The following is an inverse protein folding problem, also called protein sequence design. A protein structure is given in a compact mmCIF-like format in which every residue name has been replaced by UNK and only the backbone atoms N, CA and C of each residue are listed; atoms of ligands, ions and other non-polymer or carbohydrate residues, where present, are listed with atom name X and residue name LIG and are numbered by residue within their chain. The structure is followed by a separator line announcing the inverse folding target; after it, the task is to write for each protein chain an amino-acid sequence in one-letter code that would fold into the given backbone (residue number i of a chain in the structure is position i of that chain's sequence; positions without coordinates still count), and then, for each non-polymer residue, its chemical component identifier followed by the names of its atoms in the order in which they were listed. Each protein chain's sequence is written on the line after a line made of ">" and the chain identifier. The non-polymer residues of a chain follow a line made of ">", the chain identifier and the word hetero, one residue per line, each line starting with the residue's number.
data_IF_591612469433
#
_entry.id   IF_591612469433
#
_cell.length_a   1.000
_cell.length_b   1.000
_cell.length_c   1.000
_cell.angle_alpha   90.00
_cell.angle_beta   90.00
_cell.angle_gamma   90.00
#
_symmetry.space_group_name_H-M   'P 1'
#
loop_
_entity.id
_entity.type
_entity.pdbx_description
1 polymer ?
#
# COMPACT_ATOMS: atom_id res chain seq x y z
N UNK A 1 23.79 20.65 -31.71
CA UNK A 1 24.30 20.66 -30.09
C UNK A 1 25.70 21.09 -30.14
N UNK A 2 25.68 21.78 -29.19
CA UNK A 2 27.09 22.65 -29.02
C UNK A 2 28.42 21.78 -28.16
N UNK A 3 29.75 22.06 -29.08
CA UNK A 3 30.57 21.16 -27.56
C UNK A 3 30.68 21.57 -25.95
N UNK A 4 29.43 22.14 -25.97
CA UNK A 4 29.23 22.14 -24.10
C UNK A 4 28.42 21.61 -24.01
N UNK A 5 27.39 21.49 -24.53
CA UNK A 5 26.05 20.57 -24.47
C UNK A 5 26.26 19.05 -23.83
N UNK A 6 27.48 18.24 -24.64
CA UNK A 6 27.69 17.00 -24.48
C UNK A 6 28.15 16.67 -22.87
N UNK A 7 29.00 17.86 -22.23
CA UNK A 7 28.97 17.43 -20.78
C UNK A 7 28.87 16.95 -19.80
N UNK A 8 27.21 17.59 -19.92
CA UNK A 8 26.35 17.69 -18.95
C UNK A 8 24.95 17.07 -19.33
N UNK A 9 24.64 16.21 -20.35
CA UNK A 9 23.80 14.82 -20.44
C UNK A 9 24.12 13.84 -19.67
N UNK A 10 22.35 13.76 -18.82
CA UNK A 10 22.21 12.34 -17.82
C UNK A 10 21.60 11.71 -18.44
N UNK A 11 21.46 10.78 -18.91
CA UNK A 11 20.50 9.55 -19.54
C UNK A 11 19.58 9.64 -18.73
N UNK A 12 19.56 9.91 -17.40
CA UNK A 12 18.57 9.23 -16.26
C UNK A 12 17.59 10.38 -16.61
N UNK A 13 17.52 11.78 -16.90
CA UNK A 13 16.94 12.83 -17.43
C UNK A 13 16.21 12.70 -18.45
N UNK A 14 16.88 12.38 -19.55
CA UNK A 14 16.20 11.76 -20.61
C UNK A 14 14.78 10.76 -20.32
N UNK A 15 13.48 11.46 -20.61
CA UNK A 15 11.98 10.87 -20.75
C UNK A 15 11.80 9.61 -21.80
N UNK A 16 12.66 9.86 -22.95
CA UNK A 16 12.63 8.92 -24.28
C UNK A 16 13.45 7.61 -24.01
N UNK A 17 14.86 7.91 -23.01
CA UNK A 17 15.46 6.68 -22.62
C UNK A 17 14.81 5.52 -22.23
N UNK A 18 14.94 4.41 -22.39
CA UNK A 18 14.72 3.04 -22.06
C UNK A 18 14.87 3.49 -20.56
N UNK A 19 14.20 3.02 -19.56
CA UNK A 19 13.86 3.00 -18.38
C UNK A 19 15.35 2.06 -17.98
N UNK A 20 15.59 0.63 -17.98
CA UNK A 20 17.08 0.11 -17.54
C UNK A 20 18.19 1.04 -17.83
N UNK A 21 18.45 1.35 -19.18
CA UNK A 21 19.58 2.86 -19.64
C UNK A 21 19.43 3.77 -18.63
N UNK A 22 18.17 4.89 -18.22
CA UNK A 22 18.07 5.33 -17.01
C UNK A 22 18.62 5.20 -15.82
N UNK A 23 18.20 3.66 -15.26
CA UNK A 23 18.82 3.26 -14.02
C UNK A 23 20.11 3.15 -13.76
N UNK A 24 20.45 2.38 -14.90
CA UNK A 24 22.31 2.10 -14.93
C UNK A 24 22.64 3.90 -14.95
N UNK A 25 22.23 4.58 -15.66
CA UNK A 25 23.12 5.60 -15.80
C UNK A 25 22.95 6.40 -13.99
N UNK A 26 21.92 6.89 -13.64
CA UNK A 26 21.54 7.31 -12.69
C UNK A 26 22.47 6.27 -10.79
N UNK A 27 22.05 4.90 -11.26
CA UNK A 27 23.29 4.57 -9.67
C UNK A 27 24.17 4.55 -10.19
N UNK A 28 25.19 4.97 -11.66
CA UNK A 28 26.58 4.78 -11.34
C UNK A 28 26.65 5.67 -10.99
N UNK A 29 26.05 6.96 -10.48
CA UNK A 29 26.69 8.59 -9.82
C UNK A 29 26.26 8.58 -8.64
N UNK A 30 25.36 7.64 -8.14
CA UNK A 30 24.85 7.62 -6.73
C UNK A 30 26.24 7.27 -5.59
N UNK A 31 26.75 7.86 -4.77
CA UNK A 31 27.08 7.68 -3.70
C UNK A 31 26.36 6.58 -2.81
N UNK A 32 27.25 5.88 -2.11
CA UNK A 32 26.66 4.91 -0.77
C UNK A 32 25.61 5.42 -0.32
N UNK A 33 25.58 6.70 0.48
CA UNK A 33 24.96 7.20 1.45
C UNK A 33 23.50 7.54 0.60
N UNK A 34 23.98 8.33 -1.00
CA UNK A 34 22.76 8.43 -1.88
C UNK A 34 21.73 7.19 -1.98
N UNK A 35 22.30 6.14 -1.81
CA UNK A 35 22.06 4.48 -2.03
C UNK A 35 21.16 3.85 -0.98
N UNK A 36 22.06 4.01 0.51
CA UNK A 36 21.41 4.15 1.48
C UNK A 36 20.24 4.98 1.88
N UNK A 37 20.09 6.00 1.23
CA UNK A 37 19.02 7.57 1.33
C UNK A 37 17.76 6.91 0.56
N UNK A 38 18.02 6.09 -0.73
CA UNK A 38 17.19 5.43 -1.59
C UNK A 38 16.15 4.59 -0.61
N UNK A 39 17.13 3.82 0.08
CA UNK A 39 16.43 2.23 1.04
C UNK A 39 15.82 3.00 2.23
N UNK A 40 15.55 4.15 2.30
CA UNK A 40 14.56 4.44 3.77
C UNK A 40 13.92 5.36 3.02
N UNK A 41 12.68 4.81 4.44
CA UNK A 41 11.06 5.09 3.99
C UNK A 41 10.97 6.12 5.53
N UNK A 42 10.84 7.12 5.50
CA UNK A 42 10.54 7.52 6.63
C UNK A 42 9.31 8.57 7.67
N UNK A 43 8.71 8.46 8.18
CA UNK A 43 7.33 9.11 8.58
C UNK A 43 6.96 10.62 8.34
N UNK A 44 6.20 11.18 7.89
CA UNK A 44 5.93 12.38 7.74
C UNK A 44 6.45 13.62 8.78
N UNK A 45 6.09 12.81 10.57
CA UNK A 45 6.43 13.13 11.62
C UNK A 45 7.64 13.77 12.09
N UNK A 46 8.67 13.19 11.35
CA UNK A 46 10.41 13.23 11.45
C UNK A 46 10.82 13.90 9.79
N UNK A 47 9.91 13.96 9.39
CA UNK A 47 10.72 14.75 8.11
C UNK A 47 11.18 16.03 8.24
N UNK A 48 11.86 16.39 8.11
CA UNK A 48 12.45 18.17 7.43
C UNK A 48 12.86 18.01 6.01
N UNK A 49 12.78 19.39 5.54
CA UNK A 49 13.61 19.63 4.50
C UNK A 49 15.04 19.17 4.46
N UNK A 50 16.02 19.63 5.48
CA UNK A 50 17.63 19.17 5.09
C UNK A 50 17.65 17.35 5.55
N UNK A 51 16.79 17.02 6.52
CA UNK A 51 16.83 15.48 6.39
C UNK A 51 16.56 14.68 5.13
N UNK A 52 15.53 15.68 4.38
CA UNK A 52 14.64 14.55 2.86
C UNK A 52 16.37 14.98 2.08
N UNK A 53 16.61 16.17 1.58
CA UNK A 53 17.69 16.47 1.07
C UNK A 53 18.49 15.93 1.37
N UNK A 54 19.37 15.97 2.24
CA UNK A 54 21.03 15.53 2.59
C UNK A 54 21.44 14.53 2.98
N UNK A 55 20.00 13.33 3.37
CA UNK A 55 20.55 11.87 3.40
C UNK A 55 20.01 11.23 2.05
N UNK A 56 19.46 11.89 1.32
CA UNK A 56 18.70 11.21 -0.35
C UNK A 56 17.47 10.88 0.18
N UNK A 57 17.25 10.74 0.69
CA UNK A 57 15.55 9.79 1.32
C UNK A 57 14.45 9.01 0.27
N UNK A 58 14.84 8.03 0.08
CA UNK A 58 13.95 7.53 -0.83
C UNK A 58 12.20 7.39 -1.18
N UNK A 59 12.09 6.89 0.50
CA UNK A 59 10.32 7.12 0.33
C UNK A 59 9.71 7.68 1.64
N UNK A 60 8.79 8.41 1.88
CA UNK A 60 8.08 8.85 2.58
C UNK A 60 7.20 8.03 3.61
N UNK A 61 6.10 8.39 4.05
CA UNK A 61 4.74 8.15 4.28
C UNK A 61 4.08 8.61 5.17
N UNK A 62 2.46 8.53 5.61
CA UNK A 62 1.51 8.59 6.49
C UNK A 62 1.00 7.36 7.35
N UNK A 63 1.40 7.30 8.42
CA UNK A 63 0.91 6.62 9.53
C UNK A 63 -0.82 7.11 9.57
N UNK A 64 -1.61 5.47 9.98
CA UNK A 64 -3.30 6.05 9.76
C UNK A 64 -3.48 6.80 11.04
N UNK A 65 -4.40 7.84 10.82
CA UNK A 65 -4.66 9.52 11.27
C UNK A 65 -3.19 10.68 11.64
N UNK A 66 -1.87 10.07 10.40
CA UNK A 66 -0.96 11.15 10.42
C UNK A 66 -1.36 11.86 8.95
N UNK A 67 -2.20 13.09 9.52
CA UNK A 67 -2.76 13.71 8.13
C UNK A 67 -1.88 15.35 8.64
N UNK A 68 -1.78 16.08 7.74
CA UNK A 68 -1.45 17.61 7.72
C UNK A 68 -1.87 18.61 8.94
N UNK A 69 -0.81 19.17 9.13
CA UNK A 69 -1.30 20.11 10.72
C UNK A 69 -1.72 19.19 11.63
N UNK A 70 -1.28 17.66 11.74
CA UNK A 70 -1.52 16.77 13.16
C UNK A 70 -3.44 16.75 13.24
N UNK A 71 -4.31 17.06 12.29
CA UNK A 71 -5.57 16.50 12.47
C UNK A 71 -5.95 15.61 11.02
N UNK A 72 -7.03 14.95 11.50
CA UNK A 72 -7.91 13.84 11.20
C UNK A 72 -8.86 14.40 9.68
N UNK A 73 -8.83 15.56 10.19
CA UNK A 73 -9.73 15.99 9.15
C UNK A 73 -9.55 16.81 8.06
N UNK A 74 -8.10 16.68 7.18
CA UNK A 74 -7.61 17.56 6.08
C UNK A 74 -7.99 16.60 4.79
N UNK A 75 -8.42 17.94 3.98
CA UNK A 75 -8.18 17.78 2.82
C UNK A 75 -7.83 17.19 1.70
N UNK A 76 -7.75 16.66 0.75
CA UNK A 76 -7.17 15.69 -0.15
C UNK A 76 -5.97 17.44 -0.77
N UNK A 77 -6.79 18.68 -0.88
CA UNK A 77 -5.58 19.74 -1.14
C UNK A 77 -4.83 20.21 0.03
N UNK A 78 -4.86 19.83 0.95
CA UNK A 78 -4.20 20.14 2.34
C UNK A 78 -2.88 19.06 2.10
N UNK A 79 -3.12 17.78 1.57
CA UNK A 79 -2.29 16.64 1.84
C UNK A 79 -1.32 17.07 0.43
N UNK A 80 -2.41 17.30 -0.75
CA UNK A 80 -1.14 17.57 -2.00
C UNK A 80 0.05 18.43 -1.98
N UNK A 81 -0.27 19.56 -0.70
CA UNK A 81 0.16 21.03 -0.57
C UNK A 81 1.48 20.16 0.10
N UNK A 82 1.28 19.37 1.00
CA UNK A 82 2.43 18.77 1.75
C UNK A 82 3.42 18.07 1.09
N UNK A 83 2.78 16.63 0.15
CA UNK A 83 3.62 15.95 0.10
C UNK A 83 4.18 17.08 -1.06
N UNK A 84 3.56 18.11 -2.26
CA UNK A 84 4.91 18.47 -3.09
C UNK A 84 5.74 19.54 -2.09
N UNK A 85 5.71 19.56 -0.71
CA UNK A 85 6.53 20.21 -0.30
C UNK A 85 7.64 19.24 -0.10
N UNK A 86 7.13 17.96 0.31
CA UNK A 86 8.30 17.08 0.43
C UNK A 86 9.16 16.93 -0.94
N UNK A 87 8.26 16.70 -1.97
CA UNK A 87 9.19 16.17 -3.10
C UNK A 87 9.90 17.94 -3.67
N UNK A 88 9.86 18.84 -2.99
CA UNK A 88 10.77 19.83 -3.46
C UNK A 88 11.56 19.74 -2.88
N UNK A 89 11.63 19.50 -1.78
CA UNK A 89 13.06 19.24 -0.63
C UNK A 89 14.09 17.88 -1.42
N UNK A 90 13.12 16.85 -1.78
CA UNK A 90 14.09 15.73 -2.45
C UNK A 90 14.54 16.04 -4.21
N UNK A 91 13.64 17.23 -4.65
CA UNK A 91 14.53 17.66 -5.71
C UNK A 91 15.30 18.48 -5.74
N UNK A 92 15.71 19.14 -4.37
CA UNK A 92 16.98 19.69 -4.00
C UNK A 92 17.92 19.10 -3.94
N UNK A 93 17.98 18.14 -3.51
CA UNK A 93 18.87 16.82 -3.76
C UNK A 93 20.40 16.95 -4.71
N UNK A 94 21.37 16.81 -4.94
CA UNK A 94 22.26 16.59 -5.39
C UNK A 94 22.13 15.65 -7.16
N UNK A 95 21.38 15.00 -6.83
CA UNK A 95 20.79 14.41 -8.19
C UNK A 95 19.04 14.21 -8.48
N UNK A 96 18.54 14.79 -7.72
CA UNK A 96 17.11 15.46 -7.91
C UNK A 96 16.05 14.04 -8.18
N UNK A 97 16.44 13.52 -6.73
CA UNK A 97 15.96 11.98 -7.33
C UNK A 97 14.47 11.81 -6.55
N UNK A 98 13.08 11.74 -7.26
CA UNK A 98 11.55 11.97 -6.54
C UNK A 98 11.59 10.95 -5.40
N UNK A 99 10.73 11.27 -4.38
CA UNK A 99 10.18 10.87 -3.50
C UNK A 99 8.66 9.44 -4.07
N UNK A 100 8.96 8.66 -4.16
CA UNK A 100 7.80 7.72 -2.91
C UNK A 100 6.94 8.15 -2.00
N UNK A 101 5.98 8.45 -2.13
CA UNK A 101 4.65 9.02 -0.88
C UNK A 101 4.03 7.67 -0.91
N UNK A 102 4.02 6.15 0.64
CA UNK A 102 2.76 6.01 0.57
C UNK A 102 1.92 6.03 1.64
N UNK A 103 0.99 5.66 1.74
CA UNK A 103 -0.39 5.38 2.56
C UNK A 103 -1.12 4.23 2.39
N UNK A 104 -1.84 4.08 3.84
CA UNK A 104 -2.49 2.40 3.64
C UNK A 104 -4.60 3.63 3.06
N UNK A 105 -4.36 3.44 1.45
CA UNK A 105 -5.48 3.47 1.08
C UNK A 105 -5.61 1.97 0.74
N UNK A 106 -6.66 1.30 1.82
CA UNK A 106 -7.09 -0.21 2.16
C UNK A 106 -8.55 -0.52 1.22
N UNK A 107 -8.82 0.39 1.32
CA UNK A 107 -10.74 0.44 1.03
C UNK A 107 -11.37 2.02 0.59
N UNK A 108 -10.59 2.15 -0.31
CA UNK A 108 -10.93 4.06 -0.72
C UNK A 108 -9.51 4.38 0.29
N UNK A 109 -9.06 5.96 -0.40
CA UNK A 109 -8.27 6.22 0.14
C UNK A 109 -8.51 6.93 1.38
N UNK A 110 -8.71 5.91 2.67
CA UNK A 110 -10.01 6.29 3.70
C UNK A 110 -8.76 6.96 4.96
N UNK A 111 -7.56 7.58 4.90
CA UNK A 111 -7.26 8.20 6.11
C UNK A 111 -7.58 10.09 5.20
N UNK A 112 -7.74 9.96 4.45
CA UNK A 112 -8.40 11.36 3.83
C UNK A 112 -9.98 11.70 3.81
N UNK A 113 -10.09 12.94 4.88
CA UNK A 113 -11.37 13.68 4.86
C UNK A 113 -12.57 13.70 3.63
N UNK A 114 -13.60 13.31 3.68
CA UNK A 114 -14.32 13.41 2.42
C UNK A 114 -13.84 12.43 1.13
N UNK A 115 -12.78 11.60 0.93
CA UNK A 115 -12.86 10.93 0.25
C UNK A 115 -14.41 9.60 0.57
N UNK A 116 -14.26 8.48 -0.72
CA UNK A 116 -15.17 7.58 -0.81
C UNK A 116 -14.65 6.42 -0.03
N UNK A 117 -15.18 5.76 0.84
CA UNK A 117 -15.05 4.26 1.85
C UNK A 117 -15.69 3.22 1.27
N UNK A 118 -14.72 2.44 0.91
CA UNK A 118 -15.64 0.86 0.30
C UNK A 118 -15.46 0.36 1.64
N UNK A 119 -16.44 -1.14 0.78
CA UNK A 119 -16.59 -2.04 1.58
C UNK A 119 -15.03 -2.70 1.97
N UNK A 120 -14.74 -2.84 3.27
CA UNK A 120 -13.73 -3.80 3.51
C UNK A 120 -13.38 -5.10 2.76
N UNK A 121 -11.99 -5.79 2.60
CA UNK A 121 -11.94 -6.74 1.68
C UNK A 121 -12.69 -8.02 1.70
N UNK A 122 -12.87 -8.42 3.39
CA UNK A 122 -14.61 -9.49 3.60
C UNK A 122 -15.38 -9.44 2.47
N UNK A 123 -16.10 -8.03 2.65
CA UNK A 123 -17.10 -8.10 2.19
C UNK A 123 -16.82 -7.68 0.88
N UNK A 124 -16.20 -7.47 0.00
CA UNK A 124 -15.85 -7.65 -1.81
C UNK A 124 -15.74 -8.97 -1.70
N UNK A 125 -14.93 -9.97 -1.06
CA UNK A 125 -15.03 -10.96 -1.17
C UNK A 125 -15.94 -11.61 -1.43
N UNK A 126 -16.80 -11.27 -0.60
CA UNK A 126 -18.56 -11.74 -0.74
C UNK A 126 -19.21 -11.49 -2.08
N UNK A 127 -18.93 -10.65 -2.74
CA UNK A 127 -19.12 -10.41 -3.88
C UNK A 127 -19.23 -10.76 -4.99
N UNK A 128 -17.95 -11.77 -4.48
CA UNK A 128 -17.30 -12.62 -6.11
C UNK A 128 -16.91 -11.96 -7.25
N UNK A 129 -16.92 -10.49 -7.39
CA UNK A 129 -17.12 -9.92 -8.50
C UNK A 129 -15.67 -8.83 -9.15
N UNK A 130 -14.59 -9.71 -9.53
CA UNK A 130 -13.30 -9.03 -10.09
C UNK A 130 -13.23 -7.70 -10.64
N UNK A 131 -14.17 -7.70 -11.67
CA UNK A 131 -14.17 -6.47 -11.99
C UNK A 131 -14.69 -5.16 -11.09
N UNK A 132 -15.64 -5.68 -10.15
CA UNK A 132 -16.10 -4.22 -9.16
C UNK A 132 -14.70 -3.97 -8.05
N UNK A 133 -14.20 -5.69 -8.02
CA UNK A 133 -12.68 -5.37 -7.60
C UNK A 133 -11.59 -4.43 -8.40
N UNK A 134 -11.50 -4.42 -9.51
CA UNK A 134 -10.85 -3.80 -10.39
C UNK A 134 -11.47 -2.33 -10.16
N UNK A 135 -12.49 -1.84 -10.89
CA UNK A 135 -13.39 -0.68 -10.76
C UNK A 135 -13.05 -0.16 -9.61
N UNK A 136 -12.93 -0.65 -8.39
CA UNK A 136 -12.86 0.16 -7.17
C UNK A 136 -11.05 0.41 -6.88
N UNK A 137 -10.34 -0.12 -7.46
CA UNK A 137 -9.06 -0.22 -7.78
C UNK A 137 -8.59 1.05 -8.53
N UNK A 138 -9.41 1.53 -9.39
CA UNK A 138 -9.49 2.95 -10.17
C UNK A 138 -9.90 4.39 -9.60
N UNK A 139 -11.00 4.15 -9.02
CA UNK A 139 -11.69 4.80 -8.21
C UNK A 139 -10.85 5.12 -7.27
N UNK A 140 -9.92 4.53 -6.31
CA UNK A 140 -9.08 4.55 -5.34
C UNK A 140 -7.72 4.78 -5.63
N UNK A 141 -6.68 4.77 -7.04
CA UNK A 141 -6.09 5.42 -7.39
C UNK A 141 -6.39 6.87 -7.55
N UNK A 142 -7.48 7.06 -8.57
CA UNK A 142 -7.63 8.85 -8.07
C UNK A 142 -7.57 9.67 -7.03
N UNK A 143 -8.59 9.41 -5.90
CA UNK A 143 -8.74 9.72 -5.11
C UNK A 143 -7.06 9.74 -4.17
N UNK A 144 -6.25 8.79 -4.35
CA UNK A 144 -5.07 8.89 -3.95
C UNK A 144 -3.96 9.58 -4.56
N UNK A 145 -4.45 9.79 -6.18
CA UNK A 145 -3.25 11.07 -6.57
C UNK A 145 -4.22 12.23 -6.92
N UNK A 146 -5.16 12.24 -6.32
CA UNK A 146 -5.62 13.58 -6.02
C UNK A 146 -5.03 14.52 -4.47
N UNK A 147 -4.60 13.89 -3.76
CA UNK A 147 -3.69 13.83 -2.80
C UNK A 147 -2.09 14.30 -2.58
N UNK A 148 -1.72 13.79 -3.93
CA UNK A 148 -0.74 13.81 -4.42
C UNK A 148 0.22 12.68 -3.78
N UNK A 149 -0.51 11.73 -3.44
CA UNK A 149 0.11 10.62 -3.20
C UNK A 149 0.21 9.44 -4.21
N UNK A 150 1.55 9.42 -4.38
CA UNK A 150 1.48 8.12 -5.73
C UNK A 150 2.20 6.74 -5.04
N UNK A 151 2.16 6.16 -3.47
CA UNK A 151 1.75 4.81 -3.39
C UNK A 151 0.91 4.73 -2.37
N UNK A 152 0.49 3.13 -2.55
CA UNK A 152 -0.94 2.68 -1.74
C UNK A 152 -0.11 1.46 -1.34
N UNK A 153 -0.24 0.92 -0.21
CA UNK A 153 -0.12 -0.45 0.05
C UNK A 153 -1.17 -1.20 0.72
N UNK A 154 -2.11 -1.21 -0.91
CA UNK A 154 -2.91 -2.18 -1.11
C UNK A 154 -2.60 -2.98 -2.81
N UNK A 155 -2.90 -3.73 -2.71
CA UNK A 155 -3.74 -5.06 -1.72
C UNK A 155 -3.53 -6.04 -0.96
N UNK A 156 -4.21 -6.03 0.46
CA UNK A 156 -3.69 -6.97 1.19
C UNK A 156 -4.35 -8.64 0.72
N UNK A 157 -3.27 -9.02 0.79
CA UNK A 157 -3.78 -10.56 -0.34
C UNK A 157 -3.71 -11.87 0.69
N UNK A 158 -4.01 -11.80 1.75
CA UNK A 158 -3.81 -12.59 2.86
C UNK A 158 -5.06 -13.66 2.95
N UNK A 159 -4.91 -14.34 2.51
CA UNK A 159 -5.86 -16.10 2.79
C UNK A 159 -5.77 -15.96 3.74
N UNK A 160 -7.13 -15.62 4.70
CA UNK A 160 -7.14 -15.77 6.39
C UNK A 160 -7.64 -16.77 6.94
N UNK A 161 -7.24 -18.29 7.62
CA UNK A 161 -7.36 -19.22 8.16
C UNK A 161 -8.15 -19.24 9.21
N UNK A 162 -8.24 -18.23 9.74
CA UNK A 162 -8.66 -18.15 11.74
C UNK A 162 -9.54 -17.01 11.68
N UNK A 163 -10.79 -16.39 11.70
CA UNK A 163 -11.51 -15.71 11.85
C UNK A 163 -10.95 -14.66 13.43
N UNK A 164 -10.79 -15.15 14.03
CA UNK A 164 -9.60 -15.18 15.54
C UNK A 164 -8.86 -13.57 14.99
N UNK A 165 -8.15 -13.73 14.39
CA UNK A 165 -7.13 -12.35 13.79
C UNK A 165 -8.15 -11.33 13.18
N UNK A 166 -7.15 -10.66 14.05
CA UNK A 166 -7.66 -9.28 14.02
C UNK A 166 -7.85 -8.04 12.79
N UNK A 167 -7.23 -8.58 11.32
CA UNK A 167 -7.16 -8.48 10.19
C UNK A 167 -7.96 -9.21 9.45
N UNK A 168 -8.73 -10.36 9.71
CA UNK A 168 -9.48 -11.13 8.83
C UNK A 168 -10.36 -10.31 7.92
N UNK A 169 -10.72 -8.99 8.20
CA UNK A 169 -11.56 -8.09 7.45
C UNK A 169 -10.61 -7.51 6.21
N UNK A 170 -9.86 -7.62 6.63
CA UNK A 170 -8.32 -7.06 5.28
C UNK A 170 -8.31 -8.33 4.26
N UNK A 171 -8.91 -9.40 5.10
CA UNK A 171 -8.65 -10.28 3.58
C UNK A 171 -9.60 -10.50 3.11
N UNK A 172 -9.58 -11.04 1.55
CA UNK A 172 -10.96 -11.28 0.88
C UNK A 172 -11.93 -12.81 1.03
N UNK A 173 -11.22 -13.61 1.39
CA UNK A 173 -11.89 -14.78 2.11
C UNK A 173 -10.67 -15.89 2.50
N UNK A 174 -11.15 -16.97 2.56
CA UNK A 174 -9.86 -17.92 3.38
C UNK A 174 -10.02 -18.72 2.20
N UNK A 175 -10.92 -19.21 1.16
CA UNK A 175 -9.98 -19.25 0.32
C UNK A 175 -9.18 -19.15 -0.78
N UNK A 176 -8.02 -19.47 -1.71
CA UNK A 176 -6.76 -18.67 -2.52
C UNK A 176 -7.59 -18.46 -3.60
N UNK A 177 -8.66 -19.31 -3.97
CA UNK A 177 -9.21 -18.80 -5.20
C UNK A 177 -9.82 -17.66 -5.48
N UNK A 178 -10.72 -17.01 -4.20
CA UNK A 178 -11.68 -15.71 -4.43
C UNK A 178 -10.44 -14.91 -4.42
N UNK A 179 -9.50 -15.15 -3.23
CA UNK A 179 -8.16 -14.09 -3.32
C UNK A 179 -7.67 -13.27 -4.49
N UNK A 180 -7.06 -14.70 -5.54
CA UNK A 180 -6.47 -14.49 -6.75
C UNK A 180 -7.47 -13.91 -7.64
N UNK A 181 -8.91 -14.01 -7.29
CA UNK A 181 -9.80 -13.08 -8.07
C UNK A 181 -9.84 -11.20 -7.96
N UNK A 182 -9.66 -11.33 -6.47
CA UNK A 182 -9.91 -10.36 -6.43
C UNK A 182 -8.37 -9.20 -6.54
N UNK A 183 -7.37 -10.03 -7.16
CA UNK A 183 -5.81 -9.39 -7.37
C UNK A 183 -6.25 -8.90 -8.74
N UNK A 184 -7.36 -8.45 -9.22
CA UNK A 184 -7.65 -7.61 -10.30
C UNK A 184 -7.79 -6.12 -9.35
N UNK A 185 -8.14 -6.04 -8.12
CA UNK A 185 -7.49 -4.68 -7.70
C UNK A 185 -6.09 -4.02 -7.97
N UNK A 186 -5.28 -4.98 -8.06
CA UNK A 186 -3.86 -4.52 -8.49
C UNK A 186 -4.00 -3.45 -10.04
N UNK A 187 -4.63 -4.33 -11.09
CA UNK A 187 -4.41 -3.52 -12.29
C UNK A 187 -5.42 -2.66 -12.47
N UNK A 188 -6.58 -2.10 -11.26
CA UNK A 188 -7.30 -0.95 -11.01
C UNK A 188 -6.40 -0.01 -10.54
N UNK A 189 -5.55 -0.27 -9.60
CA UNK A 189 -4.79 0.50 -9.08
C UNK A 189 -3.51 1.07 -10.13
N UNK A 190 -2.54 0.50 -10.75
CA UNK A 190 -2.15 0.19 -11.55
C UNK A 190 -1.99 0.80 -12.86
N UNK A 191 -3.51 0.22 -13.59
CA UNK A 191 -4.12 -0.10 -14.98
C UNK A 191 -3.40 -1.09 -15.96
N UNK A 192 -3.69 -1.25 -16.42
CA UNK A 192 -3.25 -2.83 -17.32
C UNK A 192 -2.19 -2.50 -17.74
N UNK A 193 -0.79 -3.57 -17.69
CA UNK A 193 0.45 -3.48 -18.12
C UNK A 193 0.22 -4.05 -20.44
N UNK A 194 0.82 -3.69 -20.69
CA UNK A 194 0.25 -4.20 -22.40
C UNK A 194 1.14 -5.46 -22.52
N UNK A 195 0.53 -5.92 -23.63
CA UNK A 195 0.87 -7.52 -24.11
C UNK A 195 1.96 -7.85 -23.92
N UNK A 196 3.24 -6.69 -24.27
CA UNK A 196 4.38 -7.60 -24.47
C UNK A 196 5.09 -6.79 -22.53
N UNK A 197 4.51 -6.36 -21.95
CA UNK A 197 5.11 -5.70 -20.30
C UNK A 197 6.01 -7.08 -20.08
N UNK A 198 7.12 -6.97 -19.85
CA UNK A 198 8.02 -8.14 -19.06
C UNK A 198 7.59 -8.62 -17.95
N UNK A 199 7.49 -10.34 -17.85
CA UNK A 199 6.91 -10.82 -16.56
C UNK A 199 7.94 -10.46 -15.34
N UNK A 200 7.23 -10.31 -14.12
CA UNK A 200 7.64 -9.56 -13.08
C UNK A 200 8.36 -8.30 -12.78
N UNK A 201 7.64 -7.71 -14.11
CA UNK A 201 8.10 -5.83 -13.89
C UNK A 201 7.58 -5.42 -13.15
N UNK A 202 7.68 -4.28 -12.87
CA UNK A 202 6.78 -3.39 -11.61
C UNK A 202 6.08 -2.70 -13.42
N UNK A 203 4.75 -2.16 -12.88
CA UNK A 203 3.93 -1.44 -13.97
C UNK A 203 3.03 -0.20 -13.35
N UNK A 204 3.21 0.77 -13.93
CA UNK A 204 1.92 1.87 -13.16
C UNK A 204 1.81 2.73 -14.91
N UNK A 205 0.51 2.42 -15.26
CA UNK A 205 0.26 2.85 -16.69
C UNK A 205 0.06 4.77 -16.75
N UNK A 206 0.23 5.59 -15.59
CA UNK A 206 0.75 6.93 -15.64
C UNK A 206 0.10 7.73 -14.44
N UNK A 207 0.13 9.03 -14.86
CA UNK A 207 0.36 9.86 -13.51
C UNK A 207 -1.06 10.13 -12.70
N UNK A 208 -2.29 9.32 -13.28
CA UNK A 208 -3.33 8.95 -12.59
C UNK A 208 -3.60 7.87 -12.12
N UNK A 209 -2.67 6.94 -11.85
CA UNK A 209 -2.26 5.69 -11.23
C UNK A 209 -1.57 5.93 -9.92
N UNK A 210 -1.48 4.79 -9.36
CA UNK A 210 -0.70 4.63 -7.90
C UNK A 210 0.23 3.32 -8.44
N UNK A 211 1.40 3.36 -7.85
CA UNK A 211 2.10 2.62 -7.37
C UNK A 211 1.43 1.78 -6.04
N UNK A 212 1.02 -0.03 -6.33
CA UNK A 212 0.43 -1.09 -5.63
C UNK A 212 1.32 -1.87 -4.95
N UNK A 213 0.78 -2.17 -3.70
CA UNK A 213 1.61 -3.06 -3.09
C UNK A 213 0.67 -4.84 -2.66
N UNK A 214 1.33 -5.55 -3.20
CA UNK A 214 1.18 -6.65 -2.38
C UNK A 214 1.61 -7.14 -0.98
N UNK A 215 0.38 -7.07 -0.13
CA UNK A 215 0.83 -7.69 1.22
C UNK A 215 0.23 -8.61 2.26
N UNK A 216 0.76 -9.48 3.13
CA UNK A 216 2.07 -9.22 3.50
C UNK A 216 2.75 -10.37 3.16
N UNK A 217 3.57 -10.44 2.50
CA UNK A 217 4.73 -11.59 1.95
C UNK A 217 5.16 -12.32 3.11
N UNK A 218 4.74 -13.45 3.39
CA UNK A 218 4.15 -14.31 3.57
C UNK A 218 3.26 -15.23 4.28
N UNK A 219 2.00 -15.75 4.40
CA UNK A 219 1.47 -16.82 5.83
C UNK A 219 0.86 -15.71 6.21
N UNK A 220 0.91 -14.55 6.40
CA UNK A 220 0.11 -13.51 7.34
C UNK A 220 -1.23 -14.10 7.85
N UNK A 221 -2.13 -14.44 6.90
CA UNK A 221 -2.92 -15.00 7.17
C UNK A 221 -3.28 -16.32 7.80
N UNK A 222 -2.47 -17.32 8.28
CA UNK A 222 -1.90 -18.43 8.22
C UNK A 222 -1.21 -18.91 9.72
N UNK A 223 -1.37 -17.65 10.37
CA UNK A 223 -0.98 -17.97 11.75
C UNK A 223 -1.95 -18.93 13.15
N UNK A 224 -0.85 -19.33 13.70
CA UNK A 224 -1.28 -20.40 15.03
C UNK A 224 -3.06 -19.71 15.58
N UNK A 225 -3.34 -19.74 16.13
CA UNK A 225 -4.77 -19.69 16.35
C UNK A 225 -5.42 -18.09 15.90
N UNK A 226 -5.15 -17.49 14.68
CA UNK A 226 -5.21 -16.40 14.78
C UNK A 226 -4.29 -15.20 15.06
N UNK A 227 -3.12 -15.52 15.89
CA UNK A 227 -2.56 -14.66 16.94
C UNK A 227 -1.85 -13.17 15.42
N UNK A 228 -2.33 -12.35 15.66
CA UNK A 228 -1.12 -11.04 14.73
C UNK A 228 -0.11 -10.99 14.85
N UNK A 229 1.02 -11.25 14.13
CA UNK A 229 2.55 -11.05 13.91
C UNK A 229 2.95 -12.79 14.28
N UNK A 230 1.96 -13.91 14.90
CA UNK A 230 2.77 -15.29 14.80
C UNK A 230 3.01 -15.67 14.02
N UNK A 231 3.18 -17.28 14.49
CA UNK A 231 3.59 -18.08 13.47
C UNK A 231 3.22 -18.62 12.43
N UNK A 232 2.56 -18.89 11.24
CA UNK A 232 2.52 -19.78 10.71
C UNK A 232 2.95 -21.39 10.92
N UNK A 233 2.45 -22.60 10.97
CA UNK A 233 2.82 -23.66 10.58
C UNK A 233 2.30 -24.36 10.05
N UNK A 234 3.09 -24.98 8.89
CA UNK A 234 2.68 -26.04 7.34
C UNK A 234 3.87 -25.93 6.76
N UNK A 235 3.67 -26.72 5.89
CA UNK A 235 4.81 -27.32 4.41
C UNK A 235 4.77 -26.36 3.86
N UNK A 236 5.91 -26.37 2.94
CA UNK A 236 6.43 -25.45 1.76
C UNK A 236 4.97 -25.86 1.01
N UNK A 237 4.57 -26.67 0.47
CA UNK A 237 3.66 -26.84 -0.50
C UNK A 237 1.96 -26.43 -0.22
N UNK A 238 2.31 -26.27 1.09
CA UNK A 238 0.63 -25.88 1.75
C UNK A 238 1.02 -24.37 1.60
N UNK A 239 2.08 -23.73 2.14
CA UNK A 239 2.72 -22.25 1.94
C UNK A 239 2.45 -21.51 0.27
N UNK A 240 2.77 -22.49 -0.22
CA UNK A 240 2.47 -22.26 -1.50
C UNK A 240 0.94 -22.24 -2.37
N UNK A 241 1.03 -23.48 -2.30
CA UNK A 241 -0.59 -23.46 -2.52
C UNK A 241 -1.66 -22.39 -2.29
N UNK A 242 -1.85 -21.75 -0.97
CA UNK A 242 -2.81 -21.72 -0.04
C UNK A 242 -2.17 -19.76 -0.17
N UNK A 243 -1.02 -19.63 0.67
CA UNK A 243 -0.65 -18.20 1.03
C UNK A 243 0.44 -17.86 0.17
N UNK A 244 1.00 -17.98 -1.39
CA UNK A 244 1.94 -17.28 -1.82
C UNK A 244 0.65 -17.53 -3.60
N UNK A 245 -0.17 -18.44 -3.49
CA UNK A 245 -1.05 -18.28 -4.76
C UNK A 245 -1.50 -17.00 -5.35
N UNK A 246 -1.83 -16.38 -4.14
CA UNK A 246 -2.32 -14.56 -4.70
C UNK A 246 -0.95 -14.06 -4.97
N UNK A 247 -0.11 -13.87 -4.85
CA UNK A 247 1.38 -13.49 -5.22
C UNK A 247 1.38 -13.49 -6.73
N UNK A 248 1.12 -15.03 -7.35
CA UNK A 248 1.64 -15.18 -8.74
C UNK A 248 0.81 -14.04 -9.08
N UNK A 249 -0.84 -13.83 -9.19
CA UNK A 249 -1.52 -13.41 -9.53
C UNK A 249 -1.03 -11.53 -10.15
N UNK A 250 -0.61 -11.06 -8.54
CA UNK A 250 0.04 -9.80 -8.33
C UNK A 250 1.18 -9.23 -9.25
N UNK A 251 1.72 -10.91 -9.13
CA UNK A 251 3.35 -10.63 -10.29
C UNK A 251 2.85 -10.52 -11.64
N UNK A 252 2.00 -11.05 -11.77
CA UNK A 252 1.59 -10.90 -13.45
C UNK A 252 0.71 -10.06 -13.96
N UNK A 253 -0.07 -9.30 -12.90
CA UNK A 253 -0.59 -8.05 -13.09
C UNK A 253 1.02 -6.81 -13.04
N UNK A 254 1.91 -7.15 -13.03
CA UNK A 254 3.00 -6.16 -12.48
C UNK A 254 2.84 -5.46 -11.34
N UNK A 255 2.71 -6.02 -10.36
CA UNK A 255 2.71 -5.18 -8.97
C UNK A 255 4.02 -4.58 -8.54
N UNK A 256 3.79 -3.43 -8.27
CA UNK A 256 4.92 -2.72 -7.49
C UNK A 256 6.01 -2.96 -6.96
N UNK A 257 5.59 -3.58 -5.75
CA UNK A 257 5.95 -3.43 -4.45
C UNK A 257 5.11 -4.52 -3.62
N UNK A 258 5.90 -5.43 -3.42
CA UNK A 258 5.71 -6.31 -1.76
C UNK A 258 5.87 -6.10 -0.51
N UNK A 259 5.08 -6.43 -0.01
CA UNK A 259 5.59 -5.84 1.75
C UNK A 259 5.59 -7.11 2.07
N UNK A 260 6.75 -7.21 3.10
CA UNK A 260 7.02 -8.96 3.80
C UNK A 260 6.40 -8.27 5.17
N UNK A 261 5.97 -10.01 5.64
CA UNK A 261 5.32 -10.11 6.84
C UNK A 261 6.10 -9.96 8.40
N UNK A 262 5.27 -9.22 9.19
CA UNK A 262 5.98 -9.73 10.81
C UNK A 262 5.47 -10.70 11.21
N UNK A 263 5.06 -11.69 10.40
CA UNK A 263 4.73 -13.51 11.00
C UNK A 263 5.97 -13.98 10.42
N UNK A 264 6.16 -15.30 11.67
CA UNK A 264 6.99 -15.92 11.36
C UNK A 264 6.32 -17.44 10.71
N UNK A 265 7.42 -18.35 9.54
CA UNK A 265 6.80 -19.16 8.88
C UNK A 265 7.56 -20.25 9.75
N UNK A 266 6.93 -21.23 10.37
CA UNK A 266 8.09 -22.07 11.05
C UNK A 266 9.51 -22.22 11.80
N UNK A 267 8.90 -20.55 12.53
CA UNK A 267 9.45 -19.95 13.94
C UNK A 267 10.28 -19.30 13.19
N UNK A 268 10.63 -19.36 11.72
CA UNK A 268 11.91 -18.89 11.16
C UNK A 268 11.22 -17.11 11.15
N UNK A 269 11.55 -15.48 11.33
CA UNK A 269 10.80 -14.71 10.76
C UNK A 269 11.08 -14.07 9.56
N UNK A 270 9.83 -13.84 8.74
CA UNK A 270 10.04 -13.79 7.29
C UNK A 270 10.84 -12.44 7.07
N UNK A 271 10.81 -11.10 7.89
CA UNK A 271 11.75 -10.42 7.31
C UNK A 271 13.14 -10.10 7.02
N UNK A 272 13.90 -11.54 7.55
CA UNK A 272 14.93 -11.98 7.56
C UNK A 272 15.18 -13.64 7.03
N UNK A 273 14.26 -13.80 6.00
CA UNK A 273 14.19 -15.47 5.94
C UNK A 273 14.63 -14.75 4.42
N UNK A 274 15.83 -15.24 4.14
CA UNK A 274 16.31 -15.37 2.45
C UNK A 274 15.71 -15.96 1.37
N UNK A 275 15.63 -17.44 2.29
CA UNK A 275 15.00 -18.32 1.24
C UNK A 275 13.48 -17.60 0.52
N UNK A 276 12.96 -17.40 1.51
CA UNK A 276 11.36 -16.99 1.01
C UNK A 276 11.87 -15.45 -0.34
N UNK A 277 12.48 -14.69 0.62
CA UNK A 277 12.37 -13.05 0.03
C UNK A 277 13.57 -13.14 -1.29
N UNK A 278 14.24 -13.75 -1.46
CA UNK A 278 15.36 -13.76 -2.15
C UNK A 278 15.15 -15.10 -3.56
N UNK A 279 15.31 -16.05 -2.72
CA UNK A 279 15.52 -17.39 -3.50
C UNK A 279 14.00 -17.76 -4.16
N UNK A 280 12.99 -17.50 -3.13
CA UNK A 280 11.72 -17.67 -3.91
C UNK A 280 11.00 -16.75 -4.94
N UNK A 281 10.42 -15.48 -3.78
CA UNK A 281 10.46 -14.05 -4.64
C UNK A 281 10.84 -13.67 -5.67
N UNK A 282 12.15 -13.31 -5.44
CA UNK A 282 13.23 -12.85 -6.52
C UNK A 282 13.68 -13.90 -7.75
N UNK A 283 13.96 -14.42 -7.12
CA UNK A 283 14.58 -15.72 -8.70
C UNK A 283 13.62 -16.51 -9.21
N UNK A 284 12.90 -17.33 -7.85
CA UNK A 284 11.84 -18.37 -8.75
C UNK A 284 10.40 -17.87 -9.10
N UNK A 285 10.03 -17.07 -8.98
CA UNK A 285 8.79 -16.50 -9.16
C UNK A 285 9.86 -14.84 -9.75
N UNK A 286 10.42 -14.34 -9.97
CA UNK A 286 11.31 -13.27 -11.00
C UNK A 286 10.26 -12.08 -10.81
N UNK A 287 10.47 -11.57 -9.69
CA UNK A 287 9.87 -10.53 -8.77
C UNK A 287 11.26 -9.49 -9.09
N UNK A 288 10.73 -8.32 -9.84
CA UNK A 288 11.65 -7.36 -10.14
C UNK A 288 11.38 -5.79 -9.53
N UNK A 289 10.04 -5.62 -8.53
CA UNK A 289 10.00 -4.38 -7.99
C UNK A 289 10.61 -4.64 -7.01
N UNK A 290 10.05 -3.66 -5.78
CA UNK A 290 11.08 -3.72 -4.61
C UNK A 290 9.96 -4.71 -3.60
N UNK A 291 10.57 -5.44 -2.50
CA UNK A 291 10.04 -5.56 -1.53
C UNK A 291 10.58 -4.79 -0.43
N UNK A 292 9.55 -4.60 0.02
CA UNK A 292 9.18 -3.34 1.40
C UNK A 292 9.25 -3.55 2.54
N UNK A 293 10.13 -3.40 4.11
CA UNK A 293 9.63 -3.82 5.39
C UNK A 293 7.89 -3.79 5.64
N UNK A 294 7.51 -3.64 6.77
CA UNK A 294 6.15 -3.45 7.27
C UNK A 294 6.83 -2.68 8.36
N UNK A 295 6.22 -1.78 8.51
CA UNK A 295 6.45 -0.66 10.16
C UNK A 295 7.26 -1.23 11.15
N UNK A 296 8.60 -0.89 11.52
CA UNK A 296 9.09 -1.51 11.97
C UNK A 296 9.72 -3.18 11.87
N UNK A 297 8.96 -2.86 10.86
CA UNK A 297 9.53 -4.96 10.77
C UNK A 297 10.78 -5.52 11.68
N UNK A 298 12.01 -4.54 10.95
CA UNK A 298 13.59 -5.38 11.16
C UNK A 298 13.33 -5.16 12.74
N UNK A 299 12.49 -4.04 13.58
CA UNK A 299 12.78 -3.85 15.15
C UNK A 299 12.18 -5.13 15.46
N UNK A 300 11.75 -5.89 14.79
CA UNK A 300 11.26 -7.53 15.49
C UNK A 300 11.56 -8.65 15.30
N UNK A 301 12.81 -7.99 14.77
CA UNK A 301 14.12 -9.50 14.75
C UNK A 301 14.65 -9.48 15.83
N UNK A 302 14.61 -8.88 16.92
CA UNK A 302 15.17 -8.82 18.17
C UNK A 302 13.97 -9.20 19.35
N UNK A 303 14.57 -9.32 20.87
CA UNK A 303 14.30 -9.16 21.80
C UNK A 303 14.97 -8.74 23.12
N UNK A 304 14.35 -7.84 23.60
CA UNK A 304 13.88 -6.77 22.96
C UNK A 304 13.46 -6.38 21.71
N UNK A 305 12.44 -5.85 21.32
CA UNK A 305 12.11 -5.02 19.88
C UNK A 305 13.02 -3.77 19.65
N UNK A 306 14.46 -4.31 18.39
CA UNK A 306 15.18 -3.22 18.38
C UNK A 306 16.40 -3.02 18.72
N UNK A 307 16.34 -3.92 20.29
CA UNK A 307 17.89 -4.01 21.08
C UNK A 307 18.92 -4.06 20.47
N UNK A 308 19.20 -4.60 18.90
CA UNK A 308 20.28 -5.75 18.09
C UNK A 308 20.24 -5.04 16.85
N UNK A 309 19.82 -3.20 16.80
CA UNK A 309 19.50 -2.96 15.66
C UNK A 309 20.36 -3.43 14.34
N UNK A 310 21.78 -3.28 14.39
CA UNK A 310 22.45 -3.54 13.14
C UNK A 310 22.26 -4.81 12.61
N UNK A 311 22.32 -6.12 13.75
CA UNK A 311 22.28 -7.43 13.07
C UNK A 311 20.63 -7.50 12.87
N UNK A 312 19.74 -6.65 13.22
CA UNK A 312 18.39 -6.84 12.41
C UNK A 312 18.37 -6.45 10.87
N UNK A 313 18.81 -4.77 11.04
CA UNK A 313 19.19 -4.50 9.49
C UNK A 313 20.06 -5.39 8.49
N UNK A 314 21.39 -5.66 9.36
CA UNK A 314 22.24 -6.94 8.41
C UNK A 314 21.45 -8.09 8.32
N UNK A 315 20.59 -8.81 8.80
CA UNK A 315 19.68 -9.69 8.14
C UNK A 315 18.63 -9.65 7.40
N UNK A 316 18.04 -8.34 7.41
CA UNK A 316 17.05 -8.01 6.74
C UNK A 316 17.23 -7.73 5.53
N UNK A 317 17.91 -7.02 5.25
CA UNK A 317 19.23 -6.05 3.95
C UNK A 317 19.43 -7.59 3.16
N UNK A 318 20.02 -8.51 4.04
CA UNK A 318 20.59 -9.66 3.37
C UNK A 318 19.80 -10.95 3.29
N UNK A 319 18.64 -10.62 3.55
CA UNK A 319 17.76 -11.65 3.06
C UNK A 319 16.89 -11.05 1.90
N UNK A 320 16.84 -9.42 1.31
CA UNK A 320 16.40 -9.20 0.49
C UNK A 320 15.36 -7.80 0.68
N UNK A 321 14.98 -7.58 1.72
CA UNK A 321 14.35 -6.33 1.72
C UNK A 321 15.61 -5.02 1.03
N UNK A 322 14.56 -4.16 0.00
CA UNK A 322 14.83 -3.63 -1.02
C UNK A 322 14.74 -2.10 0.06
N UNK A 323 13.64 -1.68 1.06
CA UNK A 323 13.60 -0.51 1.25
C UNK A 323 12.87 -0.62 2.36
N UNK A 324 12.75 0.20 3.70
CA UNK A 324 13.01 -0.09 5.39
C UNK A 324 11.91 1.08 5.52
N UNK A 325 10.99 0.56 5.98
CA UNK A 325 9.83 1.27 6.63
C UNK A 325 10.60 1.23 7.94
N UNK A 326 11.51 2.55 8.64
CA UNK A 326 12.23 2.88 9.54
C UNK A 326 11.27 3.81 10.57
N UNK A 327 10.08 3.91 10.16
CA UNK A 327 9.53 5.41 10.13
C UNK A 327 10.52 6.63 11.16
N UNK A 328 11.08 6.20 12.12
CA UNK A 328 11.30 7.37 12.83
C UNK A 328 13.08 7.51 12.96
N UNK A 329 13.21 6.55 13.56
CA UNK A 329 15.12 6.71 14.02
C UNK A 329 15.83 5.96 12.54
N UNK A 330 15.90 7.20 11.34
CA UNK A 330 16.28 7.30 10.40
C UNK A 330 17.73 7.07 10.35
N UNK A 331 17.89 8.57 11.58
CA UNK A 331 19.60 8.69 10.81
C UNK A 331 20.18 7.57 11.97
N UNK A 332 20.12 6.51 12.69
CA UNK A 332 20.30 5.49 13.32
C UNK A 332 20.78 4.26 12.27
N UNK A 333 19.66 4.17 11.30
CA UNK A 333 19.33 3.69 10.23
C UNK A 333 19.92 3.46 9.30
N UNK A 334 20.39 5.19 8.71
CA UNK A 334 21.31 5.60 7.91
C UNK A 334 22.95 5.24 8.44
N UNK A 335 23.30 5.71 9.34
CA UNK A 335 24.48 5.18 9.69
C UNK A 335 24.97 3.74 10.14
N UNK A 336 23.99 2.90 10.90
CA UNK A 336 23.94 1.08 10.82
C UNK A 336 23.94 0.82 9.54
N UNK A 337 23.72 1.18 8.69
CA UNK A 337 23.25 0.62 7.18
C UNK A 337 24.19 0.66 6.35
N UNK A 338 25.33 2.25 6.64
CA UNK A 338 25.93 2.44 5.74
C UNK A 338 27.54 1.96 6.49
N UNK A 339 27.60 1.49 7.42
CA UNK A 339 28.47 1.10 8.66
C UNK A 339 28.94 -0.45 8.00
N UNK A 340 27.58 -1.03 8.09
CA UNK A 340 27.63 -2.65 7.69
C UNK A 340 27.99 -2.99 6.08
N UNK A 341 28.25 -1.86 5.38
CA UNK A 341 28.36 -1.98 4.05
C UNK A 341 29.92 -1.71 3.50
N UNK A 342 30.41 -0.98 4.47
CA UNK A 342 31.59 -0.07 4.68
C UNK A 342 32.90 -1.61 5.46
N UNK A 343 32.35 -2.12 6.44
CA UNK A 343 32.44 -3.32 7.21
C UNK A 343 32.38 -4.82 6.27
N UNK A 344 32.02 -5.06 5.05
CA UNK A 344 31.75 -5.72 4.20
C UNK A 344 30.44 -6.55 4.52
N UNK A 345 30.20 -6.95 5.47
CA UNK A 345 29.15 -7.65 6.06
C UNK A 345 27.28 -7.22 5.47
N UNK A 346 27.27 -6.31 4.25
CA UNK A 346 26.28 -6.05 3.32
C UNK A 346 26.90 -5.78 1.78
N UNK A 347 27.23 -6.48 1.11
CA UNK A 347 27.81 -6.34 0.12
C UNK A 347 27.50 -4.91 -0.75
N UNK A 348 27.72 -4.43 -1.28
CA UNK A 348 27.39 -3.61 -2.42
C UNK A 348 27.03 -3.58 -3.51
N UNK A 349 26.95 -5.20 -3.68
CA UNK A 349 25.87 -5.59 -5.00
C UNK A 349 24.63 -5.69 -4.44
N UNK A 350 24.60 -5.94 -3.03
CA UNK A 350 22.73 -5.97 -2.53
C UNK A 350 22.43 -5.05 -2.12
N UNK A 351 23.25 -3.72 -1.98
CA UNK A 351 22.53 -2.12 -1.57
C UNK A 351 22.14 -1.86 -3.56
N UNK A 352 22.91 -2.60 -4.31
CA UNK A 352 22.92 -1.84 -6.17
C UNK A 352 21.30 -2.76 -6.77
N UNK A 353 21.15 -3.79 -6.07
CA UNK A 353 20.08 -4.86 -6.21
C UNK A 353 18.52 -3.91 -5.60
N UNK A 354 18.92 -3.40 -4.79
CA UNK A 354 17.76 -2.50 -3.36
C UNK A 354 17.25 -1.41 -4.39
N UNK A 355 18.25 -0.71 -4.73
CA UNK A 355 18.22 0.46 -5.21
C UNK A 355 17.67 0.88 -6.83
N UNK A 356 18.24 -0.46 -7.62
CA UNK A 356 18.07 -0.76 -8.66
C UNK A 356 16.70 -0.70 -8.94
N UNK A 357 15.40 -1.84 -8.02
CA UNK A 357 14.74 -1.90 -8.13
C UNK A 357 13.31 -0.95 -7.76
N UNK A 358 14.15 -0.20 -6.37
CA UNK A 358 13.57 1.03 -6.15
C UNK A 358 13.25 2.36 -7.30
N UNK A 359 14.55 2.59 -8.16
CA UNK A 359 14.50 3.57 -9.44
C UNK A 359 13.81 3.02 -10.15
N UNK A 360 13.78 1.54 -10.70
CA UNK A 360 12.77 0.76 -11.22
C UNK A 360 11.53 1.29 -11.13
N UNK A 361 10.71 1.19 -9.59
CA UNK A 361 9.35 1.65 -9.72
C UNK A 361 9.52 3.36 -9.86
N UNK A 362 9.93 3.93 -9.52
CA UNK A 362 10.24 5.21 -9.55
C UNK A 362 10.00 5.65 -10.74
N UNK A 363 10.70 5.32 -11.90
CA UNK A 363 10.96 5.49 -13.31
C UNK A 363 9.38 4.89 -13.74
N UNK A 364 8.98 3.51 -13.51
CA UNK A 364 8.12 3.10 -14.07
C UNK A 364 6.58 4.06 -13.52
N UNK A 365 6.68 4.39 -12.21
CA UNK A 365 5.24 5.59 -11.77
C UNK A 365 5.99 7.03 -12.61
N UNK A 366 6.73 6.63 -13.35
CA UNK A 366 6.86 8.54 -14.09
C UNK A 366 6.96 9.76 -13.04
N UNK A 367 7.79 9.49 -12.08
CA UNK A 367 7.69 9.99 -10.87
C UNK A 367 8.71 11.06 -11.43
N UNK A 368 10.03 10.67 -11.93
CA UNK A 368 11.17 11.39 -12.63
C UNK A 368 10.26 12.85 -13.52
N UNK A 369 8.75 12.21 -14.34
CA UNK A 369 9.03 13.32 -15.17
C UNK A 369 7.11 14.21 -14.36
N UNK A 370 6.86 13.51 -13.19
CA UNK A 370 5.63 14.15 -12.80
C UNK A 370 5.63 14.03 -11.64
N UNK A 371 6.53 14.62 -10.65
CA UNK A 371 6.93 14.34 -9.19
C UNK A 371 5.79 14.73 -8.73
N UNK A 372 5.13 15.90 -8.92
CA UNK A 372 4.39 16.60 -7.95
C UNK A 372 2.62 16.29 -8.33
N UNK A 373 1.94 16.92 -7.46
CA UNK A 373 0.43 16.64 -7.07
C UNK A 373 -0.05 16.70 -8.31
N UNK A 374 -0.99 16.11 -8.88
CA UNK A 374 -2.08 16.69 -10.63
C UNK A 374 -3.01 16.88 -9.50
N UNK A 375 -3.33 18.16 -9.16
CA UNK A 375 -4.21 18.94 -9.11
C UNK A 375 -5.63 18.85 -9.72
N UNK A 376 -5.79 18.73 -10.92
CA UNK A 376 -6.68 18.21 -11.48
C UNK A 376 -7.53 17.28 -11.48
N UNK A 377 -7.42 16.33 -10.85
CA UNK A 377 -8.43 15.44 -10.57
C UNK A 377 -8.69 15.34 -9.15
N UNK A 378 -8.63 16.78 -8.72
CA UNK A 378 -9.12 16.97 -6.75
C UNK A 378 -10.89 16.67 -6.69
N UNK A 379 -11.73 17.09 -8.31
CA UNK A 379 -12.87 17.02 -8.21
C UNK A 379 -13.27 15.36 -8.14
N UNK A 380 -12.46 14.69 -8.08
CA UNK A 380 -12.70 13.25 -8.49
C UNK A 380 -13.22 12.74 -6.70
N UNK A 381 -12.32 13.24 -5.50
CA UNK A 381 -12.27 12.83 -4.39
C UNK A 381 -13.66 12.95 -4.04
N UNK A 382 -14.13 12.03 -3.44
CA UNK A 382 -15.65 11.60 -2.60
C UNK A 382 -16.38 11.57 -4.14
N UNK A 383 -16.64 11.99 -5.20
CA UNK A 383 -17.56 12.42 -6.38
C UNK A 383 -18.53 10.94 -6.82
N UNK A 384 -19.42 11.77 -6.69
CA UNK A 384 -21.10 10.62 -7.21
C UNK A 384 -20.99 9.34 -7.55
N UNK A 385 -19.74 9.61 -8.71
CA UNK A 385 -19.49 8.39 -9.19
C UNK A 385 -18.48 7.20 -8.32
N UNK A 386 -18.28 7.49 -7.70
CA UNK A 386 -17.20 6.74 -6.74
C UNK A 386 -17.99 6.48 -5.70
N UNK A 387 -19.26 7.27 -5.11
CA UNK A 387 -20.07 6.88 -3.96
C UNK A 387 -20.95 5.77 -4.32
N UNK A 388 -21.45 5.98 -5.70
CA UNK A 388 -22.82 5.59 -6.05
C UNK A 388 -21.81 3.48 -6.75
N UNK A 389 -20.23 3.70 -6.90
CA UNK A 389 -19.71 2.15 -6.75
C UNK A 389 -19.53 2.12 -5.41
N UNK A 390 -19.12 2.84 -4.41
CA UNK A 390 -19.65 2.03 -3.14
C UNK A 390 -20.32 1.07 -2.54
N UNK A 391 -21.56 2.26 -3.01
CA UNK A 391 -22.94 1.45 -2.57
C UNK A 391 -23.27 0.26 -3.48
N UNK A 392 -22.93 0.41 -4.89
CA UNK A 392 -22.84 -0.85 -5.96
C UNK A 392 -22.19 -1.89 -4.83
N UNK A 393 -21.53 -1.77 -4.42
CA UNK A 393 -20.38 -2.75 -3.56
C UNK A 393 -20.59 -2.94 -2.17
N UNK A 394 -21.07 -2.22 -1.61
CA UNK A 394 -21.85 -2.10 -0.26
C UNK A 394 -23.19 -3.18 -0.36
N UNK A 395 -24.28 -3.09 -1.59
CA UNK A 395 -24.65 -4.13 -1.94
C UNK A 395 -24.58 -5.20 -2.24
N UNK A 396 -24.32 -5.40 -3.06
CA UNK A 396 -23.13 -6.77 -3.62
C UNK A 396 -22.61 -7.47 -2.88
N UNK A 397 -22.11 -6.99 -1.33
CA UNK A 397 -21.15 -7.48 -0.37
C UNK A 397 -22.27 -8.72 0.53
N UNK A 398 -23.72 -7.58 0.42
CA UNK A 398 -24.74 -8.30 1.74
C UNK A 398 -24.80 -10.07 1.28
N UNK A 399 -24.34 -10.75 2.64
CA UNK A 399 -24.71 -11.93 2.68
C UNK A 399 -26.45 -12.52 3.51
N UNK A 400 -27.51 -12.39 2.68
CA UNK A 400 -28.66 -12.98 3.53
C UNK A 400 -28.39 -14.34 4.13
N UNK A 401 -28.49 -14.08 5.11
CA UNK A 401 -27.71 -15.71 5.92
C UNK A 401 -29.59 -16.09 6.33
N UNK A 402 -30.72 -15.36 6.55
CA UNK A 402 -32.00 -15.57 6.76
C UNK A 402 -33.16 -14.65 6.30
N UNK A 403 -34.40 -15.37 5.99
CA UNK A 403 -35.42 -14.57 4.86
C UNK A 403 -36.75 -14.69 5.88
N UNK A 404 -36.80 -14.51 7.11
CA UNK A 404 -38.46 -15.41 7.93
C UNK A 404 -37.96 -16.50 8.34
N UNK A 405 -38.70 -16.88 9.43
CA UNK A 405 -38.94 -18.05 10.33
C UNK A 405 -39.42 -19.29 9.56
N UNK A 406 -40.90 -18.76 8.81
CA UNK A 406 -41.14 -19.41 7.79
C UNK A 406 -41.11 -19.46 6.33
N UNK A 407 -40.74 -20.69 5.72
CA UNK A 407 -40.16 -20.59 4.03
C UNK A 407 -41.19 -20.31 3.35
N UNK A 408 -42.23 -20.07 3.79
CA UNK A 408 -43.41 -20.05 2.80
C UNK A 408 -43.67 -18.25 2.98
N UNK A 409 -43.53 -17.40 3.84
CA UNK A 409 -43.47 -16.34 4.18
C UNK A 409 -42.20 -15.24 4.18
N UNK A 410 -41.59 -14.59 3.36
CA UNK A 410 -39.89 -14.16 3.20
C UNK A 410 -40.45 -12.87 3.90
N UNK A 411 -39.68 -12.35 4.60
CA UNK A 411 -39.69 -11.29 5.73
C UNK A 411 -38.90 -9.90 4.65
N UNK A 412 -38.27 -10.15 3.41
CA UNK A 412 -37.30 -9.42 2.61
C UNK A 412 -37.91 -9.68 1.25
N UNK A 413 -38.50 -8.53 0.57
CA UNK A 413 -37.58 -7.34 0.61
C UNK A 413 -38.74 -6.44 1.85
N UNK A 414 -38.52 -5.80 2.04
CA UNK A 414 -39.87 -4.95 3.25
C UNK A 414 -40.41 -4.26 2.27
N UNK A 415 -41.36 -3.60 2.81
CA UNK A 415 -42.21 -2.97 1.93
C UNK A 415 -42.19 -1.33 2.38
N UNK A 416 -41.83 -0.50 0.84
CA UNK A 416 -41.57 0.79 1.26
C UNK A 416 -42.59 1.65 1.46
N UNK A 417 -43.89 1.06 1.83
CA UNK A 417 -45.26 2.13 1.87
C UNK A 417 -45.91 1.71 3.56
N UNK A 418 -44.98 1.00 4.23
CA UNK A 418 -45.08 0.75 5.74
C UNK A 418 -45.61 2.05 5.99
N UNK A 419 -46.53 2.48 7.25
CA UNK A 419 -47.37 3.96 7.63
C UNK A 419 -46.00 3.93 8.92
N UNK A 420 -45.52 3.24 9.31
CA UNK A 420 -44.35 3.11 10.20
C UNK A 420 -43.21 1.97 10.07
N UNK A 421 -42.19 2.66 10.65
CA UNK A 421 -41.03 1.76 11.07
C UNK A 421 -40.12 2.03 11.43
N UNK A 422 -39.49 1.64 12.44
CA UNK A 422 -38.59 1.20 13.18
C UNK A 422 -37.05 0.89 13.41
N UNK A 423 -36.28 1.93 13.16
CA UNK A 423 -34.71 1.62 13.00
C UNK A 423 -34.11 1.74 14.48
N UNK A 424 -33.56 0.85 14.97
CA UNK A 424 -32.82 0.56 16.46
C UNK A 424 -31.49 -0.37 15.89
N UNK A 425 -30.59 0.13 17.02
CA UNK A 425 -29.37 -1.26 17.16
C UNK A 425 -28.18 0.27 17.37
N UNK A 426 -27.55 0.03 17.80
CA UNK A 426 -26.17 0.38 17.93
C UNK A 426 -25.44 0.82 17.34
N UNK A 427 -25.64 0.65 15.78
CA UNK A 427 -24.49 0.83 14.70
C UNK A 427 -25.70 1.60 13.60
N UNK A 428 -26.66 1.73 13.84
CA UNK A 428 -28.10 1.86 13.22
C UNK A 428 -27.71 3.42 12.50
N UNK A 429 -27.14 4.32 13.13
CA UNK A 429 -26.58 6.13 12.39
C UNK A 429 -25.39 6.35 13.34
N UNK A 430 -24.43 5.21 13.00
CA UNK A 430 -22.98 5.25 13.32
C UNK A 430 -22.34 5.19 11.98
N UNK A 431 -21.60 6.29 11.42
CA UNK A 431 -20.99 6.17 10.50
C UNK A 431 -19.32 5.32 10.58
N UNK A 432 -18.68 5.22 11.62
CA UNK A 432 -17.83 5.50 11.79
C UNK A 432 -17.71 3.72 12.33
N UNK A 433 -18.94 3.11 13.13
CA UNK A 433 -19.12 1.47 13.34
C UNK A 433 -19.57 0.89 11.66
N UNK A 434 -19.90 1.55 10.66
CA UNK A 434 -20.32 0.55 9.46
C UNK A 434 -18.79 0.60 9.07
N UNK A 435 -17.97 1.72 8.78
CA UNK A 435 -16.82 1.41 8.44
C UNK A 435 -15.65 0.88 8.82
N UNK A 436 -15.40 0.63 10.19
CA UNK A 436 -14.77 -0.41 10.90
C UNK A 436 -13.10 0.53 11.29
N UNK A 437 -12.21 -0.49 10.89
CA UNK A 437 -10.85 -0.13 11.30
C UNK A 437 -10.50 0.50 9.63
N UNK A 438 -8.94 1.28 9.94
CA UNK A 438 -8.44 1.73 8.89
C UNK A 438 -9.24 3.14 8.74
N UNK A 439 -9.93 3.75 8.98
CA UNK A 439 -11.35 4.97 8.28
C UNK A 439 -10.82 6.24 9.58
N UNK A 440 -10.47 7.19 8.84
CA UNK A 440 -9.76 8.13 9.77
C UNK A 440 -8.58 8.05 10.55
N UNK A 441 -8.51 7.12 11.38
CA UNK A 441 -7.81 6.78 12.54
C UNK A 441 -7.75 4.86 12.43
N UNK A 442 -6.15 4.53 12.67
CA UNK A 442 -6.19 3.35 12.99
C UNK A 442 -7.02 1.91 13.33
N UNK A 443 -7.32 2.37 14.39
CA UNK A 443 -8.35 1.61 15.25
C UNK A 443 -9.96 1.64 14.57
N UNK A 444 -9.80 3.13 13.94
CA UNK A 444 -11.35 3.64 13.75
C UNK A 444 -11.80 4.57 14.82
N UNK A 445 -13.12 4.83 14.58
CA UNK A 445 -13.70 5.25 16.24
C UNK A 445 -15.03 5.57 15.39
N UNK A 446 -16.23 5.72 16.81
CA UNK A 446 -17.56 5.79 15.96
C UNK A 446 -18.06 7.09 16.03
N UNK A 447 -19.06 7.66 15.64
CA UNK A 447 -19.57 9.06 15.25
C UNK A 447 -19.29 9.40 13.72
N UNK A 448 -19.23 10.82 13.38
CA UNK A 448 -19.39 10.83 12.15
C UNK A 448 -17.73 11.27 11.58
N UNK A 449 -17.36 10.30 11.22
CA UNK A 449 -15.56 10.42 11.00
C UNK A 449 -15.49 10.14 9.53
N UNK A 450 -16.17 10.46 8.71
CA UNK A 450 -16.28 10.52 6.85
C UNK A 450 -17.24 11.40 6.68
N UNK A 451 -17.53 12.12 5.15
CA UNK A 451 -18.53 11.91 4.62
C UNK A 451 -19.79 11.51 4.05
N UNK A 452 -20.88 11.41 5.41
CA UNK A 452 -22.13 11.05 4.25
C UNK A 452 -23.12 11.65 3.48
N UNK A 453 -23.12 11.43 2.17
CA UNK A 453 -23.96 12.17 1.28
C UNK A 453 -25.19 12.02 1.21
N UNK A 454 -25.69 10.98 1.86
CA UNK A 454 -27.17 10.76 1.84
C UNK A 454 -27.86 11.59 4.12
N UNK A 455 -26.75 12.07 4.51
CA UNK A 455 -27.58 12.64 5.49
C UNK A 455 -28.75 14.06 4.78
N UNK A 456 -29.59 13.18 4.78
CA UNK A 456 -30.86 13.57 4.45
C UNK A 456 -31.54 13.80 6.08
N UNK A 457 -30.63 14.86 6.42
CA UNK A 457 -31.41 15.35 7.91
C UNK A 457 -32.89 14.56 8.24
N UNK A 458 -33.01 13.96 9.04
CA UNK A 458 -34.29 13.17 9.56
C UNK A 458 -34.93 14.27 9.92
N UNK A 459 -34.27 15.59 9.63
CA UNK A 459 -35.51 17.08 10.22
C UNK A 459 -36.23 17.38 8.98
N UNK A 460 -35.87 16.81 7.81
CA UNK A 460 -36.37 17.35 6.47
C UNK A 460 -37.73 16.47 5.86
N UNK A 461 -38.26 15.31 6.84
CA UNK A 461 -39.17 14.56 6.42
C UNK A 461 -40.28 14.99 7.33
N UNK A 462 -40.15 16.04 8.40
CA UNK A 462 -41.52 16.59 8.97
C UNK A 462 -41.92 18.13 8.20
N UNK A 463 -42.31 17.84 7.14
CA UNK A 463 -43.22 19.19 6.82
C UNK A 463 -43.35 19.19 5.11
N UNK A 464 -44.06 17.68 5.01
CA UNK A 464 -45.18 18.32 3.65
C UNK A 464 -46.27 17.29 3.86
#
# INVERSE_FOLDING_TARGET
>A
MSQVDVLDYCVYRDPNAAVEARIKDLLSRMTLEEKVGQMTMIERRVATHDAIKDLSIGGMMSAAGSGPFGKVKTKSSDWADMVDRFQKSALDSRLGIPLIYGIDAIHGNNSIYGATIFPHNIGLGATRDADLARKIGEATALEVRASGINYTFAPCVAVSRDPRWGRCYESYSEDAGIVRKMTSIVTGLQGQPPPKHPKGYPFVAGRNNVIACAKHFVGDGGTEGGINEGNTILSYEELERIHMAPYLDCISRGVSTIMASYSSWNGRKLHADHFLLTEILKDKLGFKGVVISDWRGLDRLSEPRGSNYRYCISSAINAGIDMVMVPYRYELFVEDLTFLVESGEIQMARIDDAVERILRVKFAASLFEFPFANRSVLDTVGCKLHRDLAREAVRKSLVLLKNGKDPKNPFLPLDRNAKRILVAGTHADDLGYQCGGWTADWKGSSGNIAIDSQRVSLNEVVHT
#
